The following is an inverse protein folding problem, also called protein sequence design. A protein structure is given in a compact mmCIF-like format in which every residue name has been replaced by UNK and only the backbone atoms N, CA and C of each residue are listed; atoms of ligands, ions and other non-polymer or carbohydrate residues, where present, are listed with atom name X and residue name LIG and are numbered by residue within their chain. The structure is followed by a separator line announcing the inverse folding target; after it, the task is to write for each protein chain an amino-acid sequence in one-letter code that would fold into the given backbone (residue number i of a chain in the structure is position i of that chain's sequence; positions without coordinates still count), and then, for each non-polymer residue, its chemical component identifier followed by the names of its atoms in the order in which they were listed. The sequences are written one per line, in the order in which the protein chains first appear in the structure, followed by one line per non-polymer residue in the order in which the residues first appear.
data_IF_840348611177
#
_entry.id   IF_840348611177
#
_cell.length_a   1.000
_cell.length_b   1.000
_cell.length_c   1.000
_cell.angle_alpha   90.00
_cell.angle_beta   90.00
_cell.angle_gamma   90.00
#
_symmetry.space_group_name_H-M   'P 1'
#
loop_
_entity.id
_entity.type
_entity.pdbx_description
1 polymer ?
#
# COMPACT_ATOMS: atom_id res chain seq x y z
N UNK A 1 -35.62 11.11 6.54
CA UNK A 1 -34.06 11.13 7.02
C UNK A 1 -33.88 9.50 6.69
N UNK A 2 -33.43 9.80 5.36
CA UNK A 2 -32.92 7.89 5.65
C UNK A 2 -31.18 7.73 6.04
N UNK A 3 -31.22 7.04 7.08
CA UNK A 3 -30.14 6.40 7.10
C UNK A 3 -29.27 5.83 6.34
N UNK A 4 -28.57 6.47 5.72
CA UNK A 4 -27.50 5.70 4.78
C UNK A 4 -27.03 3.98 5.94
N UNK A 5 -26.78 3.01 6.26
CA UNK A 5 -26.44 2.03 6.83
C UNK A 5 -24.91 2.18 6.27
N UNK A 6 -24.28 2.84 7.71
CA UNK A 6 -22.73 2.85 7.49
C UNK A 6 -22.16 1.76 8.21
N UNK A 7 -21.36 0.75 6.94
CA UNK A 7 -20.40 -0.04 7.63
C UNK A 7 -20.08 -0.26 8.45
N UNK A 8 -20.84 -0.90 9.78
CA UNK A 8 -20.24 -0.84 10.95
C UNK A 8 -18.69 -1.43 10.72
N UNK A 9 -18.34 -2.13 9.64
CA UNK A 9 -16.93 -2.55 9.93
C UNK A 9 -15.95 -1.56 9.08
N UNK A 10 -16.25 -0.11 9.41
CA UNK A 10 -15.33 0.95 9.20
C UNK A 10 -15.38 1.85 10.69
N UNK A 11 -16.85 1.94 11.00
CA UNK A 11 -17.14 2.67 12.25
C UNK A 11 -15.47 2.26 13.47
N UNK A 12 -15.22 0.66 13.43
CA UNK A 12 -14.56 0.11 14.19
C UNK A 12 -12.83 -0.66 13.47
N UNK A 13 -12.55 0.32 12.62
CA UNK A 13 -11.10 0.23 12.03
C UNK A 13 -10.17 1.27 12.59
N UNK A 14 -9.10 0.79 13.41
CA UNK A 14 -8.03 1.38 13.58
C UNK A 14 -7.97 2.46 12.74
N UNK A 15 -7.35 4.19 13.33
CA UNK A 15 -6.82 4.70 12.63
C UNK A 15 -5.92 5.17 12.65
N UNK A 16 -4.62 4.86 13.68
CA UNK A 16 -3.50 4.83 13.80
C UNK A 16 -2.70 3.74 14.06
N UNK A 17 -1.23 3.95 13.91
CA UNK A 17 -0.49 2.56 14.40
C UNK A 17 -0.32 2.21 16.12
N UNK A 18 -0.78 2.63 16.96
CA UNK A 18 -0.75 2.17 18.22
C UNK A 18 -2.15 1.17 18.33
N UNK A 19 -3.24 1.54 17.76
CA UNK A 19 -4.23 0.62 17.70
C UNK A 19 -4.17 -0.83 17.11
N UNK A 20 -3.10 -0.87 16.24
CA UNK A 20 -2.65 -2.33 15.46
C UNK A 20 -2.41 -3.10 16.45
N UNK A 21 -2.96 -4.21 16.27
CA UNK A 21 -3.32 -5.31 17.47
C UNK A 21 -2.42 -6.62 16.77
N UNK A 22 -1.54 -7.01 17.21
CA UNK A 22 -0.87 -8.80 16.92
C UNK A 22 0.20 -8.43 15.60
N UNK A 23 0.79 -7.26 15.48
CA UNK A 23 1.62 -7.08 14.29
C UNK A 23 2.96 -6.23 15.05
N UNK A 24 3.75 -6.49 16.74
CA UNK A 24 4.46 -5.54 16.93
C UNK A 24 5.26 -5.27 16.28
N UNK A 25 6.17 -6.55 15.47
CA UNK A 25 7.44 -6.15 14.75
C UNK A 25 7.22 -5.12 14.23
N UNK A 26 6.07 -4.90 13.08
CA UNK A 26 6.03 -4.39 12.15
C UNK A 26 5.28 -2.57 12.35
N UNK A 27 4.51 -2.71 13.65
CA UNK A 27 3.85 -2.09 14.28
C UNK A 27 5.62 -0.77 15.24
N UNK A 28 6.53 -1.48 15.31
CA UNK A 28 7.37 -1.10 15.68
C UNK A 28 8.32 -0.34 14.68
N UNK A 29 8.36 -1.19 13.63
CA UNK A 29 9.44 -0.52 11.95
C UNK A 29 8.05 0.41 11.74
N UNK A 30 7.51 0.67 11.65
CA UNK A 30 6.07 1.91 11.21
C UNK A 30 6.27 2.62 11.62
N UNK A 31 6.66 2.98 13.33
CA UNK A 31 7.16 3.81 14.09
C UNK A 31 8.42 4.51 13.86
N UNK A 32 9.46 3.81 13.82
CA UNK A 32 10.68 4.18 13.28
C UNK A 32 11.18 4.85 12.09
N UNK A 33 10.38 4.04 10.72
CA UNK A 33 10.18 4.89 9.90
C UNK A 33 9.63 6.24 9.62
N UNK A 34 8.50 6.50 10.37
CA UNK A 34 7.61 7.53 10.71
C UNK A 34 8.42 9.00 10.87
N UNK A 35 8.86 8.64 12.28
CA UNK A 35 10.05 9.22 13.13
C UNK A 35 11.09 9.47 12.54
N UNK A 36 11.78 8.82 11.20
CA UNK A 36 13.30 9.55 10.77
C UNK A 36 12.63 10.01 9.16
N UNK A 37 11.34 9.73 8.87
CA UNK A 37 10.94 9.71 7.46
C UNK A 37 11.60 8.96 7.11
N UNK A 38 11.97 7.90 7.00
CA UNK A 38 13.08 6.66 6.80
C UNK A 38 12.12 5.23 5.94
N UNK A 39 10.92 5.70 5.19
CA UNK A 39 10.25 4.72 4.63
C UNK A 39 11.09 3.80 3.78
N UNK A 40 10.51 2.48 3.39
CA UNK A 40 10.82 1.64 2.46
C UNK A 40 10.39 2.18 0.94
N UNK A 41 11.13 1.12 0.24
CA UNK A 41 10.76 1.74 -1.20
C UNK A 41 9.35 1.27 -1.47
N UNK A 42 9.05 0.21 -0.47
CA UNK A 42 7.68 -0.64 -1.19
C UNK A 42 7.63 -1.63 -0.04
N UNK A 43 6.10 -1.60 0.54
CA UNK A 43 5.79 -2.49 1.71
C UNK A 43 4.80 -3.60 1.46
N UNK A 44 5.01 -5.18 1.59
CA UNK A 44 4.00 -6.03 1.56
C UNK A 44 3.60 -6.34 2.13
N UNK A 45 2.31 -6.51 3.09
CA UNK A 45 1.95 -7.18 3.54
C UNK A 45 1.39 -8.47 3.50
N UNK A 46 1.26 -9.35 3.75
CA UNK A 46 0.77 -10.57 3.27
C UNK A 46 0.00 -11.78 4.57
N UNK A 47 -0.82 -12.42 4.35
CA UNK A 47 -1.34 -13.54 5.33
C UNK A 47 -2.64 -13.86 5.16
N UNK A 48 -4.03 -13.96 5.78
CA UNK A 48 -4.59 -15.01 5.88
C UNK A 48 -6.32 -13.39 5.39
N UNK A 49 -7.16 -13.76 4.61
CA UNK A 49 -7.98 -12.91 4.79
C UNK A 49 -8.41 -12.66 5.97
N UNK A 50 -8.86 -10.93 6.33
CA UNK A 50 -9.53 -10.83 7.61
C UNK A 50 -8.30 -10.17 8.56
N UNK A 51 -7.03 -10.44 8.33
CA UNK A 51 -6.06 -10.32 9.48
C UNK A 51 -5.70 -8.55 9.22
N UNK A 52 -6.30 -7.85 8.79
CA UNK A 52 -6.43 -6.69 8.73
C UNK A 52 -5.54 -5.84 8.01
N UNK A 53 -4.70 -7.11 6.74
CA UNK A 53 -4.11 -5.88 5.85
C UNK A 53 -4.01 -4.62 5.31
N UNK A 54 -5.35 -4.49 4.72
CA UNK A 54 -5.96 -3.44 3.74
C UNK A 54 -5.58 -2.07 4.78
N UNK A 55 -6.33 -2.61 6.17
CA UNK A 55 -6.39 -1.11 6.98
C UNK A 55 -5.37 -0.95 7.71
N UNK A 56 -4.06 -1.77 7.73
CA UNK A 56 -3.16 -1.60 8.34
C UNK A 56 -2.14 -0.47 6.82
N UNK A 57 -2.39 -0.98 5.61
CA UNK A 57 -1.78 -0.23 5.20
C UNK A 57 -2.13 0.94 4.85
N UNK A 58 -3.62 1.25 4.92
CA UNK A 58 -4.22 2.77 4.79
C UNK A 58 -3.98 2.96 6.37
N UNK A 59 -3.35 2.86 7.19
CA UNK A 59 -2.97 3.26 8.16
C UNK A 59 -1.35 4.22 7.99
N UNK A 60 -0.93 3.47 7.03
CA UNK A 60 0.68 3.55 6.65
C UNK A 60 0.17 4.68 5.63
N UNK A 61 0.09 4.86 5.10
CA UNK A 61 -0.79 5.56 4.19
C UNK A 61 -0.67 7.26 4.87
N UNK A 62 -2.05 7.20 6.04
CA UNK A 62 -2.26 8.12 6.23
C UNK A 62 -1.45 8.32 7.37
N UNK A 63 -0.18 8.15 7.76
CA UNK A 63 1.13 8.26 8.61
C UNK A 63 2.12 9.02 7.46
N UNK A 64 2.69 8.38 6.58
CA UNK A 64 3.43 9.23 5.25
C UNK A 64 2.79 10.03 4.91
N UNK A 65 0.94 10.55 4.71
CA UNK A 65 1.01 11.64 3.80
C UNK A 65 0.29 12.32 4.82
N UNK A 66 -0.03 12.21 6.08
CA UNK A 66 -0.38 13.19 7.28
C UNK A 66 -1.58 14.25 6.36
N UNK A 67 -1.90 15.16 6.76
CA UNK A 67 -2.43 16.46 5.92
C UNK A 67 -2.47 16.48 4.36
N UNK A 68 -2.12 15.72 3.70
CA UNK A 68 -2.30 15.40 2.34
C UNK A 68 -2.58 14.25 1.68
N UNK A 69 -3.22 13.36 3.18
CA UNK A 69 -4.22 12.15 2.57
C UNK A 69 -5.24 12.95 1.42
N UNK A 70 -4.99 12.70 0.73
CA UNK A 70 -6.27 13.09 -0.56
C UNK A 70 -6.19 12.32 -1.25
N UNK A 71 -7.38 12.25 -2.09
CA UNK A 71 -7.28 11.26 -3.19
C UNK A 71 -6.10 11.73 -4.79
N UNK A 72 -5.62 13.07 -4.27
CA UNK A 72 -4.38 13.09 -5.40
C UNK A 72 -3.10 12.18 -5.16
N UNK A 73 -2.97 12.12 -3.61
CA UNK A 73 -1.71 11.87 -3.57
C UNK A 73 -1.52 10.03 -2.68
N UNK A 74 -2.85 10.18 -2.71
CA UNK A 74 -3.39 8.67 -2.00
C UNK A 74 -4.00 8.12 -3.13
N UNK A 75 -3.95 6.70 -3.51
CA UNK A 75 -4.29 5.61 -5.22
C UNK A 75 -4.27 4.27 -4.24
N UNK A 76 -5.64 3.69 -4.40
CA UNK A 76 -6.01 2.40 -3.97
C UNK A 76 -6.50 2.21 -5.19
N UNK A 77 -5.69 0.83 -5.79
CA UNK A 77 -6.25 -0.51 -6.75
C UNK A 77 -6.85 -1.55 -6.15
N UNK A 78 -7.60 -2.13 -6.57
CA UNK A 78 -7.46 -3.69 -6.48
C UNK A 78 -7.07 -4.53 -7.82
N UNK A 79 -5.61 -5.35 -7.30
CA UNK A 79 -4.67 -5.72 -8.38
C UNK A 79 -5.44 -6.77 -8.75
N UNK A 80 -5.93 -7.66 -8.29
CA UNK A 80 -7.17 -8.54 -8.94
C UNK A 80 -8.34 -8.35 -9.98
N UNK A 81 -8.71 -7.57 -10.36
CA UNK A 81 -9.35 -7.00 -11.04
C UNK A 81 -8.85 -7.23 -12.43
N UNK A 82 -9.54 -7.39 -13.25
CA UNK A 82 -9.20 -7.51 -14.89
C UNK A 82 -8.35 -6.01 -15.42
N UNK A 83 -8.40 -4.73 -14.50
CA UNK A 83 -7.85 -3.53 -14.87
C UNK A 83 -6.71 -3.63 -13.68
N UNK A 84 -6.16 -4.45 -13.48
CA UNK A 84 -4.79 -4.23 -12.78
C UNK A 84 -3.48 -4.05 -13.55
N UNK A 85 -3.24 -4.44 -14.63
CA UNK A 85 -1.96 -5.09 -15.48
C UNK A 85 -2.74 -3.66 -16.37
N UNK A 86 -3.54 -2.94 -16.87
CA UNK A 86 -3.85 -1.76 -17.23
C UNK A 86 -3.29 -0.66 -16.53
N UNK A 87 -3.84 -0.91 -15.38
CA UNK A 87 -3.89 -0.08 -14.06
C UNK A 87 -2.04 0.12 -13.85
N UNK A 88 -1.34 -0.74 -13.47
CA UNK A 88 0.35 -0.72 -13.35
C UNK A 88 0.76 -0.14 -14.64
N UNK A 89 0.32 -0.60 -15.71
CA UNK A 89 1.16 -0.04 -17.20
C UNK A 89 1.02 1.37 -17.35
N UNK A 90 -0.04 1.66 -17.21
CA UNK A 90 -0.49 3.36 -17.58
C UNK A 90 -0.54 3.64 -16.38
N UNK A 91 -1.55 3.89 -15.63
CA UNK A 91 -1.81 5.00 -14.49
C UNK A 91 -0.27 4.71 -13.21
N UNK A 92 -0.09 3.50 -12.59
CA UNK A 92 1.00 3.57 -11.58
C UNK A 92 2.12 3.95 -11.96
N UNK A 93 2.45 4.16 -13.28
CA UNK A 93 3.99 4.59 -14.00
C UNK A 93 3.64 6.27 -13.94
N UNK A 94 2.84 6.82 -14.12
CA UNK A 94 2.12 8.06 -14.36
C UNK A 94 2.35 8.37 -12.84
N UNK A 95 1.47 7.82 -12.12
CA UNK A 95 1.59 8.45 -10.47
C UNK A 95 3.31 8.38 -9.90
N UNK A 96 3.47 7.15 -9.95
CA UNK A 96 4.73 7.00 -10.02
C UNK A 96 5.93 8.24 -10.21
N UNK A 97 6.15 8.26 -11.20
CA UNK A 97 7.05 9.13 -12.13
C UNK A 97 6.82 10.14 -11.96
N UNK A 98 5.63 11.18 -11.45
CA UNK A 98 5.21 12.73 -11.59
C UNK A 98 5.52 13.03 -9.57
N UNK A 99 5.82 14.10 -9.80
CA UNK A 99 5.53 14.60 -8.25
C UNK A 99 4.40 14.65 -7.61
N UNK A 100 4.26 14.25 -6.66
CA UNK A 100 3.39 14.37 -5.64
C UNK A 100 2.44 16.24 -5.19
N UNK A 101 2.02 16.12 -4.77
CA UNK A 101 1.23 17.59 -4.74
C UNK A 101 0.96 17.93 -3.26
N UNK A 102 2.22 18.62 -2.50
CA UNK A 102 2.12 19.39 -1.09
C UNK A 102 2.98 18.25 -0.55
N UNK A 103 3.21 17.16 -0.74
CA UNK A 103 3.53 15.89 0.12
C UNK A 103 4.53 15.89 -0.89
N UNK A 104 5.42 14.58 0.40
CA UNK A 104 7.41 14.71 -0.19
C UNK A 104 7.32 13.12 -1.49
N UNK A 105 5.85 12.51 -1.08
CA UNK A 105 5.45 10.90 -1.50
C UNK A 105 4.14 10.80 -1.92
N UNK A 106 3.70 10.29 -2.84
CA UNK A 106 2.63 9.45 -3.05
C UNK A 106 2.37 8.45 -2.41
N UNK A 107 1.42 7.65 -1.85
CA UNK A 107 1.33 6.80 -1.50
C UNK A 107 0.28 5.89 -2.44
N UNK A 108 0.27 4.52 -2.86
CA UNK A 108 -0.28 3.81 -3.70
C UNK A 108 -0.21 2.43 -3.25
N UNK A 109 -1.98 2.23 -3.09
CA UNK A 109 -1.74 0.76 -2.41
C UNK A 109 -2.99 -0.29 -3.79
N UNK A 110 -1.94 -1.06 -3.76
CA UNK A 110 -2.30 -2.32 -4.54
C UNK A 110 -2.55 -3.84 -3.50
N UNK A 111 -4.06 -3.77 -3.47
CA UNK A 111 -4.57 -4.62 -3.02
C UNK A 111 -4.87 -5.60 -3.89
N UNK A 112 -4.57 -6.78 -2.63
CA UNK A 112 -5.06 -8.33 -3.50
C UNK A 112 -4.27 -8.52 -4.46
N UNK A 113 -2.24 -8.23 -4.23
CA UNK A 113 -1.43 -8.08 -5.32
C UNK A 113 -0.71 -9.35 -6.32
N UNK A 114 -1.65 -10.83 -5.22
CA UNK A 114 -1.41 -12.07 -5.27
C UNK A 114 -2.08 -12.15 -6.61
N UNK A 115 -3.39 -11.50 -7.10
CA UNK A 115 -3.96 -11.72 -8.10
C UNK A 115 -3.36 -11.01 -9.49
N UNK A 116 -2.34 -10.59 -9.15
CA UNK A 116 -1.11 -10.13 -10.80
C UNK A 116 -0.81 -10.96 -11.22
N UNK A 117 -0.71 -10.95 -12.67
CA UNK A 117 -0.06 -12.08 -13.31
C UNK A 117 1.94 -11.54 -13.09
N UNK A 118 3.20 -12.58 -14.12
CA UNK A 118 3.85 -12.44 -13.44
C UNK A 118 4.41 -10.84 -13.96
N UNK A 119 3.97 -10.45 -15.61
CA UNK A 119 3.97 -9.47 -16.51
C UNK A 119 3.59 -8.76 -15.80
N UNK A 120 2.74 -8.49 -14.79
CA UNK A 120 2.20 -7.00 -14.36
C UNK A 120 3.30 -6.61 -12.88
N UNK A 121 3.25 -7.95 -11.93
CA UNK A 121 4.81 -7.92 -11.15
C UNK A 121 5.52 -7.25 -11.37
N UNK A 122 6.21 -8.14 -12.91
CA UNK A 122 7.77 -7.38 -13.16
C UNK A 122 7.57 -5.63 -13.90
N UNK A 123 6.16 -5.20 -14.24
CA UNK A 123 6.29 -3.87 -14.46
C UNK A 123 6.00 -3.23 -12.85
N UNK A 124 5.08 -3.42 -12.19
CA UNK A 124 5.14 -3.23 -10.87
C UNK A 124 7.14 -3.28 -10.57
N UNK A 125 7.52 -4.06 -10.04
CA UNK A 125 9.18 -4.30 -9.57
C UNK A 125 9.75 -2.89 -10.34
N UNK A 126 9.41 -2.24 -11.69
CA UNK A 126 10.18 -1.69 -12.10
C UNK A 126 9.87 -0.62 -11.60
N UNK A 127 8.51 -0.12 -11.66
CA UNK A 127 8.21 1.02 -10.98
C UNK A 127 8.93 1.40 -9.85
N UNK A 128 8.69 0.34 -8.53
CA UNK A 128 9.36 0.32 -7.52
C UNK A 128 11.19 0.74 -6.97
N UNK A 129 11.39 0.59 -8.56
CA UNK A 129 13.15 0.41 -8.58
C UNK A 129 14.05 2.00 -8.98
N UNK A 130 12.20 2.28 -10.00
CA UNK A 130 12.86 3.47 -10.66
C UNK A 130 12.22 5.05 -9.72
N UNK A 131 11.55 4.37 -9.05
CA UNK A 131 10.29 6.21 -8.49
C UNK A 131 10.05 5.35 -6.99
N UNK A 132 10.96 5.38 -6.38
CA UNK A 132 10.85 4.76 -4.78
C UNK A 132 10.64 6.21 -4.00
N UNK A 133 11.72 7.48 -4.59
CA UNK A 133 11.74 8.53 -4.27
C UNK A 133 10.27 9.59 -4.42
N UNK A 134 9.52 9.09 -4.88
CA UNK A 134 8.29 9.40 -5.30
C UNK A 134 7.40 9.21 -5.31
N UNK A 135 6.99 7.57 -4.75
CA UNK A 135 5.96 6.91 -4.69
C UNK A 135 6.62 5.82 -3.83
N UNK A 136 5.61 5.63 -2.81
CA UNK A 136 5.21 4.19 -1.59
C UNK A 136 4.53 3.52 -2.33
N UNK A 137 4.84 2.38 -2.53
CA UNK A 137 3.82 1.17 -3.14
C UNK A 137 3.90 0.10 -1.86
N UNK A 138 2.65 0.08 -1.52
CA UNK A 138 2.35 -0.70 -0.27
C UNK A 138 1.11 -1.83 -1.08
N UNK A 139 1.86 -2.90 -0.68
CA UNK A 139 1.03 -4.22 -1.32
C UNK A 139 0.25 -5.23 -0.28
N UNK A 140 -0.81 -5.30 -0.26
CA UNK A 140 -1.35 -6.54 -0.03
C UNK A 140 -1.62 -8.17 -0.70
N UNK A 141 -1.23 -9.29 0.08
CA UNK A 141 -1.33 -10.48 -0.67
C UNK A 141 -1.87 -12.00 0.74
N UNK A 142 -2.96 -12.30 0.03
CA UNK A 142 -3.54 -13.63 0.75
C UNK A 142 -2.07 -14.83 0.89
N UNK A 143 -1.68 -14.63 -0.50
CA UNK A 143 -0.85 -16.26 -0.90
C UNK A 143 0.89 -15.56 -1.25
N UNK A 144 1.83 -15.37 -0.44
CA UNK A 144 2.88 -14.68 -1.06
C UNK A 144 4.25 -15.79 -1.53
N UNK A 145 3.31 -17.14 -2.01
CA UNK A 145 4.05 -17.57 -2.84
C UNK A 145 3.96 -17.32 -4.27
N UNK A 146 2.53 -16.55 -4.65
CA UNK A 146 2.12 -16.33 -5.82
C UNK A 146 2.93 -14.61 -6.16
N UNK A 147 3.64 -14.17 -5.31
CA UNK A 147 4.55 -12.65 -5.50
C UNK A 147 5.63 -13.23 -5.73
N UNK A 148 6.36 -12.72 -6.90
CA UNK A 148 7.86 -13.02 -7.14
C UNK A 148 8.71 -12.67 -6.33
N UNK A 149 9.68 -13.81 -6.04
CA UNK A 149 10.96 -13.23 -5.51
C UNK A 149 11.80 -11.93 -5.26
N UNK A 150 11.36 -11.44 -6.97
CA UNK A 150 12.16 -10.26 -7.20
C UNK A 150 11.23 -8.74 -6.55
N UNK A 151 10.08 -9.13 -6.64
CA UNK A 151 9.19 -7.96 -5.52
C UNK A 151 9.48 -8.00 -4.17
N UNK A 152 9.30 -9.15 -3.27
CA UNK A 152 9.86 -9.88 -2.22
C UNK A 152 11.14 -9.01 -2.03
N UNK A 153 12.33 -9.18 -2.39
CA UNK A 153 13.28 -8.80 -2.75
C UNK A 153 13.62 -7.25 -2.23
N UNK A 154 12.91 -6.75 -2.51
CA UNK A 154 13.02 -4.93 -2.70
C UNK A 154 11.51 -4.58 -2.00
N UNK A 155 11.04 -5.27 -1.00
CA UNK A 155 9.88 -4.63 -0.27
C UNK A 155 10.32 -5.18 1.20
N UNK A 156 9.85 -4.00 2.61
CA UNK A 156 9.78 -4.50 3.79
C UNK A 156 8.57 -5.75 3.82
N UNK A 157 9.05 -6.77 4.01
CA UNK A 157 7.71 -7.69 3.96
C UNK A 157 7.13 -8.41 5.58
N UNK A 158 6.13 -8.38 5.98
CA UNK A 158 5.21 -8.38 6.70
C UNK A 158 3.93 -9.29 6.65
#
# INVERSE_FOLDING_TARGET
MRYTQSNWNEIGRPLTLEKLVGQEEFVEDAKEWNQHDSWPAAILLHGRPGVGKTTAARIIARSVLGDYYDPVNYVESNASDDRGIDFIRNELKILASTKPIGADRRVVLLDEADGLTKAAQDAARQIIENYASNCLIIMTANNLDKITTAIQSRCAVY
#
